data_IF_153959049294
#
_entry.id   IF_153959049294
#
_cell.length_a   1.000
_cell.length_b   1.000
_cell.length_c   1.000
_cell.angle_alpha   90.00
_cell.angle_beta   90.00
_cell.angle_gamma   90.00
#
_symmetry.space_group_name_H-M   'P 1'
#
loop_
_entity.id
_entity.type
_entity.pdbx_description
1 polymer ?
#
# COMPACT_ATOMS: atom_id res chain seq x y z
N UNK A 1 -31.77 7.55 -0.66
CA UNK A 1 -31.17 6.62 0.06
C UNK A 1 -29.66 5.97 0.73
N UNK A 2 -28.87 5.89 1.70
CA UNK A 2 -27.44 6.20 1.68
C UNK A 2 -27.13 4.62 1.59
N UNK A 3 -27.61 3.77 1.67
CA UNK A 3 -27.14 2.04 1.46
C UNK A 3 -26.97 1.77 0.39
N UNK A 4 -25.50 1.62 0.10
CA UNK A 4 -25.63 0.47 -1.44
C UNK A 4 -24.89 -0.77 -0.75
N UNK A 5 -25.88 -1.47 -1.85
CA UNK A 5 -25.04 -3.14 -1.34
C UNK A 5 -24.59 -3.88 -2.10
N UNK A 6 -24.06 -3.04 -3.33
CA UNK A 6 -23.29 -3.57 -4.57
C UNK A 6 -21.92 -3.07 -4.12
N UNK A 7 -21.69 -1.64 -3.66
CA UNK A 7 -20.55 -0.94 -3.51
C UNK A 7 -19.59 -1.70 -2.03
N UNK A 8 -20.56 -2.15 -0.96
CA UNK A 8 -20.79 -2.86 0.37
C UNK A 8 -20.17 -4.00 -0.46
N UNK A 9 -20.45 -5.16 -1.11
CA UNK A 9 -19.85 -6.20 -1.59
C UNK A 9 -18.96 -6.20 -2.34
N UNK A 10 -18.21 -5.23 -3.42
CA UNK A 10 -17.14 -4.70 -3.50
C UNK A 10 -16.03 -4.38 -2.43
N UNK A 11 -16.31 -3.80 -1.44
CA UNK A 11 -15.46 -3.73 -0.46
C UNK A 11 -15.44 -4.65 0.43
N UNK A 12 -16.34 -5.75 0.63
CA UNK A 12 -15.98 -7.08 1.24
C UNK A 12 -14.62 -7.99 0.53
N UNK A 13 -14.87 -7.89 -0.66
CA UNK A 13 -13.60 -8.24 -1.18
C UNK A 13 -12.38 -7.96 -0.98
N UNK A 14 -12.40 -6.79 -1.18
CA UNK A 14 -11.26 -5.52 -0.84
C UNK A 14 -10.89 -6.11 0.09
N UNK A 15 -11.21 -5.84 1.08
CA UNK A 15 -11.00 -6.70 3.03
C UNK A 15 -10.85 -7.93 2.93
N UNK A 16 -10.98 -9.11 2.09
CA UNK A 16 -10.87 -9.79 2.14
C UNK A 16 -9.05 -9.83 1.29
N UNK A 17 -8.23 -9.23 0.20
CA UNK A 17 -7.75 -9.24 0.31
C UNK A 17 -6.60 -8.36 0.98
N UNK A 18 -6.85 -7.46 1.69
CA UNK A 18 -6.46 -7.24 2.63
C UNK A 18 -5.89 -7.65 3.86
N UNK A 19 -6.83 -8.51 3.82
CA UNK A 19 -6.27 -9.66 5.31
C UNK A 19 -5.29 -9.99 5.21
N UNK A 20 -4.95 -10.88 4.24
CA UNK A 20 -4.13 -11.89 3.52
C UNK A 20 -2.59 -11.20 3.30
N UNK A 21 -2.87 -9.99 3.33
CA UNK A 21 -1.61 -8.97 3.24
C UNK A 21 -1.09 -8.56 4.43
N UNK A 22 -1.90 -8.40 5.29
CA UNK A 22 -1.60 -8.02 6.39
C UNK A 22 -1.50 -8.81 7.38
N UNK A 23 -1.76 -10.37 7.28
CA UNK A 23 -1.21 -11.21 7.79
C UNK A 23 0.01 -11.83 7.41
N UNK A 24 0.44 -11.60 6.28
CA UNK A 24 2.05 -11.98 5.79
C UNK A 24 2.88 -10.74 6.62
N UNK A 25 2.50 -9.17 6.81
CA UNK A 25 3.39 -8.40 6.75
C UNK A 25 3.20 -8.84 8.51
N UNK A 26 2.24 -9.26 9.90
CA UNK A 26 2.52 -9.62 10.89
C UNK A 26 3.26 -10.53 11.31
N UNK A 27 3.49 -11.52 10.39
CA UNK A 27 4.81 -12.45 10.16
C UNK A 27 6.22 -12.01 10.17
N UNK A 28 6.39 -10.50 9.01
CA UNK A 28 7.15 -9.86 9.28
C UNK A 28 7.75 -8.85 10.37
N UNK A 29 6.53 -8.46 11.24
CA UNK A 29 6.95 -7.89 12.26
C UNK A 29 7.08 -8.77 13.44
N UNK A 30 6.62 -9.98 13.76
CA UNK A 30 7.13 -10.69 14.62
C UNK A 30 8.52 -11.26 14.86
N UNK A 31 8.91 -10.88 13.45
CA UNK A 31 10.22 -11.84 12.49
C UNK A 31 11.11 -10.44 13.04
N UNK A 32 10.77 -9.06 13.15
CA UNK A 32 11.61 -7.86 13.24
C UNK A 32 11.98 -7.71 12.03
N UNK A 33 11.81 -8.15 11.11
CA UNK A 33 12.16 -7.85 9.94
C UNK A 33 12.01 -6.33 9.28
N UNK A 34 10.34 -5.98 9.70
CA UNK A 34 9.30 -4.88 9.41
C UNK A 34 9.01 -4.43 11.29
N UNK A 35 9.22 -2.79 11.12
CA UNK A 35 8.74 -2.05 12.02
C UNK A 35 7.34 -1.60 11.90
N UNK A 36 7.41 -0.76 10.99
CA UNK A 36 6.26 -0.63 10.13
C UNK A 36 5.80 -0.98 8.91
N UNK A 37 4.19 -1.15 8.51
CA UNK A 37 3.85 -1.56 7.26
C UNK A 37 4.40 -0.38 5.75
N UNK A 38 4.26 0.39 6.42
CA UNK A 38 5.40 1.89 5.26
C UNK A 38 6.62 1.39 5.10
N UNK A 39 7.37 0.24 5.65
CA UNK A 39 8.75 -0.35 5.23
C UNK A 39 8.21 -1.21 4.53
N UNK A 40 7.31 -2.06 4.05
CA UNK A 40 6.85 -2.94 3.17
C UNK A 40 6.27 -2.31 1.92
N UNK A 41 6.65 -2.99 0.25
CA UNK A 41 6.28 -3.18 -0.73
C UNK A 41 5.32 -4.83 -1.14
N UNK A 42 4.66 -5.20 -0.53
CA UNK A 42 3.83 -6.55 -0.62
C UNK A 42 4.08 -6.77 -2.27
N UNK A 43 4.01 -8.01 -2.43
CA UNK A 43 3.58 -8.59 -3.75
C UNK A 43 2.83 -9.28 -3.98
N UNK A 44 1.47 -9.19 -4.54
CA UNK A 44 0.35 -9.60 -4.46
C UNK A 44 -0.24 -10.41 -5.64
N UNK A 45 -0.24 -11.94 -5.26
CA UNK A 45 -0.98 -12.88 -6.77
C UNK A 45 -2.59 -12.90 -6.21
N UNK A 46 -3.16 -13.38 -7.57
CA UNK A 46 -4.84 -13.60 -7.24
C UNK A 46 -5.01 -14.40 -8.38
N UNK A 47 -5.52 -15.17 -7.81
CA UNK A 47 -6.07 -16.64 -9.00
C UNK A 47 -7.59 -16.53 -9.00
N UNK A 48 -8.32 -16.02 -8.11
CA UNK A 48 -9.83 -15.63 -8.06
C UNK A 48 -9.93 -14.23 -9.00
N UNK A 49 -11.02 -14.49 -9.87
CA UNK A 49 -10.82 -13.71 -11.14
C UNK A 49 -11.82 -11.81 -10.29
N UNK A 50 -12.82 -12.86 -9.41
CA UNK A 50 -13.90 -11.82 -8.36
C UNK A 50 -13.24 -11.30 -7.63
N UNK A 51 -11.93 -11.39 -6.79
CA UNK A 51 -11.16 -10.75 -6.13
C UNK A 51 -10.48 -9.80 -6.91
N UNK A 52 -9.68 -10.30 -7.96
CA UNK A 52 -8.94 -9.32 -8.85
C UNK A 52 -9.75 -8.16 -9.48
N UNK A 53 -11.02 -8.19 -9.72
CA UNK A 53 -11.94 -7.34 -10.29
C UNK A 53 -12.55 -6.61 -9.79
N UNK A 54 -12.43 -7.40 -8.10
CA UNK A 54 -13.02 -5.80 -7.04
C UNK A 54 -11.89 -4.79 -6.66
N UNK A 55 -10.31 -5.49 -6.86
CA UNK A 55 -9.55 -4.19 -6.84
C UNK A 55 -8.89 -3.45 -8.43
N UNK A 56 -9.74 -3.99 -9.08
CA UNK A 56 -9.88 -2.90 -10.11
C UNK A 56 -10.05 -1.12 -10.13
N UNK A 57 -9.16 -0.36 -10.67
CA UNK A 57 -9.03 1.19 -10.16
C UNK A 57 -8.43 1.59 -8.79
N UNK A 58 -8.28 0.40 -8.12
CA UNK A 58 -7.70 0.58 -6.34
C UNK A 58 -6.22 1.05 -6.06
N UNK A 59 -6.00 1.64 -5.58
CA UNK A 59 -4.01 1.71 -4.99
C UNK A 59 -4.46 0.38 -3.88
N UNK A 60 -4.02 -0.41 -4.13
CA UNK A 60 -3.86 -1.97 -3.06
C UNK A 60 -2.56 -1.08 -1.53
N UNK A 61 -1.50 -0.30 -2.27
CA UNK A 61 -0.58 -0.41 -1.27
C UNK A 61 -1.33 1.01 -0.48
N UNK A 62 -2.06 1.89 -1.05
CA UNK A 62 -2.81 2.90 0.20
C UNK A 62 -4.48 2.53 0.65
N UNK A 63 -4.97 1.22 0.40
CA UNK A 63 -5.72 0.19 1.18
C UNK A 63 -4.72 -0.56 2.06
N UNK A 64 -3.66 -1.35 1.75
CA UNK A 64 -2.82 -2.22 2.87
C UNK A 64 -2.26 -1.27 3.75
N UNK A 65 -2.28 0.11 3.32
CA UNK A 65 -0.94 0.95 4.05
C UNK A 65 0.44 0.59 4.31
N UNK A 66 0.47 0.62 2.80
CA UNK A 66 2.19 -0.24 2.37
C UNK A 66 2.84 0.95 1.20
N UNK A 67 4.33 1.44 2.09
CA UNK A 67 4.83 2.27 0.51
C UNK A 67 4.86 2.40 -0.70
N UNK A 68 4.42 0.42 -0.97
CA UNK A 68 4.65 0.10 -2.38
C UNK A 68 3.49 -0.88 -1.90
N UNK A 69 2.58 -1.58 -3.55
CA UNK A 69 2.00 -3.04 -3.29
C UNK A 69 2.24 -3.44 -4.97
N UNK A 70 2.61 -4.52 -5.20
CA UNK A 70 2.20 -5.13 -6.70
C UNK A 70 1.10 -5.85 -7.03
N UNK A 71 0.55 -5.91 -7.96
CA UNK A 71 -0.81 -6.72 -8.34
C UNK A 71 -0.71 -7.37 -9.40
N UNK A 72 -0.80 -9.02 -9.40
CA UNK A 72 -0.78 -9.84 -9.96
C UNK A 72 -2.10 -10.81 -10.44
N UNK A 73 -1.98 -10.98 -11.79
CA UNK A 73 -2.70 -12.34 -11.58
C UNK A 73 -2.61 -13.75 -11.42
N UNK A 74 -3.03 -14.92 -10.78
CA UNK A 74 -2.23 -15.99 -11.04
C UNK A 74 -2.24 -16.41 -9.23
N UNK A 75 -1.48 -18.04 -9.21
CA UNK A 75 -1.31 -18.51 -8.07
C UNK A 75 -0.06 -17.52 -7.18
N UNK A 76 0.92 -17.74 -7.80
CA UNK A 76 2.16 -16.67 -7.16
C UNK A 76 3.08 -17.80 -6.87
N UNK A 77 3.69 -17.79 -6.51
CA UNK A 77 5.13 -18.99 -5.64
C UNK A 77 4.51 -19.69 -5.27
N UNK A 78 5.11 -20.87 -4.64
CA UNK A 78 4.52 -22.10 -3.83
C UNK A 78 4.76 -21.34 -2.31
N UNK A 79 5.86 -20.86 -2.01
CA UNK A 79 6.54 -20.20 -0.82
C UNK A 79 5.55 -18.87 -0.07
N UNK A 80 5.01 -18.18 -1.30
CA UNK A 80 4.10 -17.49 -0.73
C UNK A 80 3.03 -17.43 0.56
N UNK A 81 2.89 -16.47 1.23
CA UNK A 81 1.70 -16.54 2.25
C UNK A 81 0.32 -16.36 2.01
N UNK A 82 0.04 -17.28 2.81
CA UNK A 82 -1.89 -17.76 2.05
C UNK A 82 -2.30 -18.17 3.39
N UNK A 83 -3.93 -17.73 3.51
CA UNK A 83 -4.56 -17.76 4.20
C UNK A 83 -5.69 -18.22 3.44
N UNK A 84 -6.00 -19.76 4.97
CA UNK A 84 -6.85 -20.58 4.13
C UNK A 84 -8.65 -20.10 3.61
N UNK A 85 -8.69 -18.80 4.76
CA UNK A 85 -9.96 -18.52 4.70
C UNK A 85 -10.27 -17.47 3.80
N UNK A 86 -9.18 -17.51 2.84
CA UNK A 86 -9.30 -16.56 1.32
C UNK A 86 -8.63 -17.32 1.08
N UNK A 87 -9.18 -18.39 -0.17
CA UNK A 87 -8.38 -18.77 -1.07
C UNK A 87 -8.38 -18.10 -2.69
N UNK A 88 -6.89 -18.53 -3.41
CA UNK A 88 -6.58 -17.66 -4.28
C UNK A 88 -5.84 -16.20 -4.16
N UNK A 89 -5.21 -16.00 -2.86
CA UNK A 89 -4.63 -14.55 -2.86
C UNK A 89 -3.07 -15.68 -1.96
N UNK A 90 -2.30 -14.94 -2.82
CA UNK A 90 -1.11 -15.16 -2.60
C UNK A 90 -0.19 -13.89 -1.88
N UNK A 91 0.66 -13.99 -1.11
CA UNK A 91 1.26 -12.10 -0.77
C UNK A 91 2.95 -12.92 -0.32
N UNK A 92 3.88 -12.49 -1.25
CA UNK A 92 5.16 -12.17 -0.93
C UNK A 92 5.36 -11.14 -0.13
N UNK A 93 5.75 -10.68 1.10
CA UNK A 93 6.71 -9.98 1.47
C UNK A 93 7.77 -9.58 0.89
N UNK A 94 7.61 -8.01 0.97
CA UNK A 94 9.15 -7.17 0.79
C UNK A 94 9.39 -6.53 1.34
N UNK A 95 10.58 -5.78 1.24
CA UNK A 95 10.92 -4.27 1.66
C UNK A 95 10.46 -3.05 0.60
N UNK A 96 10.11 -1.97 1.05
CA UNK A 96 10.09 -0.90 -0.23
C UNK A 96 11.45 -0.75 -0.05
N UNK A 97 11.67 0.29 -1.78
CA UNK A 97 12.47 0.61 -1.68
C UNK A 97 12.78 2.52 -1.95
N UNK A 98 14.23 2.64 -1.69
CA UNK A 98 13.85 4.35 -1.65
C UNK A 98 14.35 4.69 -0.69
N UNK A 99 14.34 6.02 0.00
CA UNK A 99 13.87 6.81 1.55
C UNK A 99 12.92 7.04 2.25
N UNK A 100 12.93 6.89 3.25
CA UNK A 100 11.79 7.33 4.10
C UNK A 100 11.33 8.95 3.75
N UNK A 101 10.11 9.29 3.59
CA UNK A 101 9.73 10.85 3.29
C UNK A 101 9.42 11.20 5.04
N UNK A 102 10.09 12.17 5.27
CA UNK A 102 9.84 12.89 6.52
C UNK A 102 8.67 13.42 7.02
N UNK A 103 7.95 13.55 5.66
CA UNK A 103 6.00 13.66 6.45
C UNK A 103 5.41 12.79 5.94
N UNK A 104 5.19 12.03 5.24
CA UNK A 104 4.34 11.06 4.71
C UNK A 104 5.00 9.73 5.56
N UNK A 105 6.26 9.51 6.45
CA UNK A 105 6.88 8.37 6.45
C UNK A 105 6.69 6.97 5.63
N UNK A 106 6.23 7.43 4.35
CA UNK A 106 6.23 6.03 3.37
C UNK A 106 7.98 6.26 2.62
N UNK A 107 8.29 5.06 2.23
CA UNK A 107 9.79 4.79 1.91
C UNK A 107 9.36 5.02 0.39
N UNK A 108 10.07 5.92 -0.44
CA UNK A 108 10.01 6.13 -2.16
C UNK A 108 10.82 6.52 -2.44
N UNK A 109 11.33 6.12 -4.00
CA UNK A 109 12.60 6.18 -4.53
C UNK A 109 12.64 8.04 -4.90
N UNK A 110 11.59 8.59 -4.89
CA UNK A 110 11.41 9.72 -5.34
C UNK A 110 12.44 11.37 -3.92
N UNK A 111 12.03 10.54 -2.58
CA UNK A 111 12.13 11.36 -1.93
C UNK A 111 13.81 12.13 -2.43
N UNK A 112 14.03 13.49 -1.83
CA UNK A 112 15.02 14.08 -2.72
C UNK A 112 15.10 13.97 -4.09
N UNK A 113 14.44 14.16 -4.95
CA UNK A 113 14.18 14.55 -5.71
C UNK A 113 14.13 16.39 -5.72
N UNK A 114 13.48 16.92 -5.16
CA UNK A 114 13.15 18.41 -4.67
C UNK A 114 14.08 18.72 -3.93
N UNK A 115 14.58 19.87 -4.68
CA UNK A 115 16.03 20.41 -3.69
C UNK A 115 15.67 21.35 -2.76
N UNK A 116 14.26 21.94 -2.45
CA UNK A 116 14.22 22.84 -1.48
C UNK A 116 13.71 21.65 -0.40
N UNK A 117 13.19 20.61 -0.70
CA UNK A 117 13.28 19.60 0.08
C UNK A 117 13.35 18.39 0.05
N UNK A 118 14.31 18.04 -0.06
CA UNK A 118 15.30 17.03 0.34
C UNK A 118 15.17 15.90 1.10
N UNK A 119 14.31 15.99 1.86
CA UNK A 119 13.60 14.93 2.74
C UNK A 119 12.74 14.66 2.65
N UNK A 120 11.90 14.97 1.66
CA UNK A 120 10.01 14.91 0.99
C UNK A 120 10.09 14.05 -0.22
N UNK A 121 9.37 13.15 -0.38
CA UNK A 121 8.88 12.71 -1.86
C UNK A 121 8.07 14.13 -2.39
N UNK A 122 8.27 13.91 -3.76
CA UNK A 122 7.70 15.24 -4.78
C UNK A 122 6.25 15.23 -4.52
N UNK A 123 5.44 14.32 -4.03
CA UNK A 123 4.31 14.64 -3.91
C UNK A 123 3.98 15.38 -2.38
N UNK A 124 5.03 15.29 -1.39
CA UNK A 124 5.07 15.46 0.03
C UNK A 124 5.52 17.22 -0.04
N UNK A 125 6.51 17.38 -1.08
CA UNK A 125 7.39 18.68 -1.20
C UNK A 125 6.16 19.51 -2.33
N UNK A 126 5.51 18.99 -2.98
CA UNK A 126 4.44 19.76 -3.55
C UNK A 126 3.54 20.84 -2.23
N UNK A 127 2.74 19.74 -1.37
CA UNK A 127 1.71 20.19 -0.70
C UNK A 127 2.48 20.95 0.40
N UNK A 128 3.97 20.98 1.05
CA UNK A 128 4.63 21.90 1.65
C UNK A 128 4.75 22.96 0.94
N UNK A 129 5.07 23.12 -0.10
CA UNK A 129 5.03 24.29 -1.41
C UNK A 129 4.12 25.10 -1.26
N UNK A 130 2.72 24.46 -1.20
CA UNK A 130 1.48 25.31 -1.70
C UNK A 130 1.68 25.73 0.02
N UNK A 131 1.46 25.22 1.28
CA UNK A 131 1.36 25.77 2.32
C UNK A 131 2.24 26.94 2.18
N UNK A 132 3.80 26.79 2.27
CA UNK A 132 4.34 27.86 2.18
C UNK A 132 4.05 29.42 1.15
N UNK A 133 3.71 28.88 0.19
CA UNK A 133 3.23 30.39 -0.63
C UNK A 133 1.62 30.52 0.04
N UNK A 134 0.91 29.84 0.51
CA UNK A 134 -0.33 30.32 1.41
C UNK A 134 0.11 30.90 2.55
N UNK A 135 1.31 30.56 3.24
CA UNK A 135 1.81 31.46 4.28
C UNK A 135 2.32 32.61 4.37
N UNK A 136 3.28 32.71 3.09
CA UNK A 136 3.38 34.12 2.96
C UNK A 136 2.67 34.99 2.41
N UNK A 137 1.31 34.43 2.14
CA UNK A 137 0.42 35.78 0.93
C UNK A 137 -0.67 36.37 2.45
N UNK A 138 -0.14 35.49 3.42
CA UNK A 138 -0.95 36.14 4.15
C UNK A 138 -0.10 36.67 5.62
N UNK A 139 1.27 37.17 5.56
CA UNK A 139 1.91 37.79 6.41
C UNK A 139 2.10 39.38 5.64
#
# INVERSE_FOLDING_TARGET
AWRDEVLAAKWEKVRQVRRVVTGALEIERREKRIGSSLEAAPEVYIADEALMAALDGLDLAEISITSGASLSAGEGPGEAFRMEEVAGVAVVPAMAEGRKCARSWKVLADVGSDADYPELSARDAAAVREWDQIRAAAE
#
